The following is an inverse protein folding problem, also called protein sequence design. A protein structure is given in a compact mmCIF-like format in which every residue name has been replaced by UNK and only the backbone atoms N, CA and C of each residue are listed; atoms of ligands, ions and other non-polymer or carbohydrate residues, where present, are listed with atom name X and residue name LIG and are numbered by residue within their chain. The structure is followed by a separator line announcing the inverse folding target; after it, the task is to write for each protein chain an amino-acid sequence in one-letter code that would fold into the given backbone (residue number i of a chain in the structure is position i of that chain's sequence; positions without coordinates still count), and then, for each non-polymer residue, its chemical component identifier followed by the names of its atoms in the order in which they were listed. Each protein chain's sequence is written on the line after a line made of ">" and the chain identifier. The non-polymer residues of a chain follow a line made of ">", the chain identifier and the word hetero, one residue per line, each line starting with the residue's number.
data_IF_172924349039
#
_entry.id   IF_172924349039
#
_cell.length_a   1.000
_cell.length_b   1.000
_cell.length_c   1.000
_cell.angle_alpha   90.00
_cell.angle_beta   90.00
_cell.angle_gamma   90.00
#
_symmetry.space_group_name_H-M   'P 1'
#
loop_
_entity.id
_entity.type
_entity.pdbx_description
1 polymer ?
#
# COMPACT_ATOMS: atom_id res chain seq x y z
N UNK A 1 25.28 -62.69 22.58
CA UNK A 1 26.65 -61.50 22.91
C UNK A 1 25.76 -60.24 23.19
N UNK A 2 25.41 -58.98 24.36
CA UNK A 2 24.78 -57.96 24.93
C UNK A 2 26.06 -57.11 24.82
N UNK A 3 25.64 -56.06 24.03
CA UNK A 3 26.11 -54.91 23.98
C UNK A 3 25.37 -53.81 23.26
N UNK A 4 25.23 -52.35 23.59
CA UNK A 4 24.90 -51.98 25.04
C UNK A 4 24.38 -50.55 23.98
N UNK A 5 23.20 -50.03 25.59
CA UNK A 5 22.67 -49.15 25.12
C UNK A 5 23.52 -47.86 24.85
N UNK A 6 23.38 -46.78 24.32
CA UNK A 6 23.67 -45.33 24.07
C UNK A 6 22.78 -44.14 23.99
N UNK A 7 22.42 -43.79 24.54
CA UNK A 7 21.72 -42.53 24.91
C UNK A 7 22.54 -41.46 24.84
N UNK A 8 22.89 -40.73 24.35
CA UNK A 8 23.28 -39.65 24.48
C UNK A 8 22.45 -38.49 24.10
N UNK A 9 21.70 -37.99 25.60
CA UNK A 9 20.74 -36.63 25.54
C UNK A 9 21.82 -35.68 25.32
N UNK A 10 21.90 -34.54 24.53
CA UNK A 10 22.31 -33.54 23.82
C UNK A 10 21.24 -32.66 23.65
N UNK A 11 20.68 -31.61 24.86
CA UNK A 11 20.08 -30.56 24.53
C UNK A 11 21.05 -29.41 24.34
N UNK A 12 20.45 -28.83 23.03
CA UNK A 12 21.25 -27.69 22.66
C UNK A 12 19.82 -26.65 22.70
N UNK A 13 19.62 -26.52 24.30
CA UNK A 13 18.17 -25.09 23.77
C UNK A 13 19.24 -24.08 23.04
N UNK A 14 18.89 -23.93 21.66
CA UNK A 14 19.25 -22.63 21.33
C UNK A 14 17.43 -22.03 21.57
N UNK A 15 17.38 -21.44 22.34
CA UNK A 15 17.06 -20.08 22.53
C UNK A 15 17.43 -18.91 22.09
N UNK A 16 17.88 -18.50 21.13
CA UNK A 16 18.14 -17.09 20.94
C UNK A 16 17.08 -16.58 20.52
N UNK A 17 16.42 -16.04 21.96
CA UNK A 17 15.48 -14.58 21.34
C UNK A 17 16.11 -13.64 20.86
N UNK A 18 15.38 -13.85 19.43
CA UNK A 18 15.71 -12.37 18.84
C UNK A 18 15.26 -11.12 19.30
N UNK A 19 16.12 -10.72 20.24
CA UNK A 19 15.54 -9.56 20.96
C UNK A 19 15.46 -8.48 19.50
N UNK A 20 14.18 -8.38 19.60
CA UNK A 20 14.48 -7.36 18.55
C UNK A 20 15.57 -5.73 18.24
N UNK A 21 15.94 -6.00 17.93
CA UNK A 21 17.31 -4.71 17.57
C UNK A 21 16.77 -3.31 17.41
N UNK A 22 16.69 -2.54 18.67
CA UNK A 22 15.94 -0.76 18.41
C UNK A 22 16.70 -0.19 17.26
N UNK A 23 16.25 -0.41 16.20
CA UNK A 23 17.06 0.69 14.95
C UNK A 23 18.49 1.81 15.83
N UNK A 24 19.35 1.93 15.15
CA UNK A 24 20.51 2.65 15.91
C UNK A 24 19.80 4.01 15.17
N UNK A 25 20.27 5.22 16.21
CA UNK A 25 20.18 6.41 15.94
C UNK A 25 20.43 6.81 14.11
N UNK A 26 21.79 6.53 13.88
CA UNK A 26 21.85 6.23 12.14
C UNK A 26 20.76 5.92 11.62
N UNK A 27 19.96 4.56 11.76
CA UNK A 27 18.71 4.05 11.08
C UNK A 27 17.88 5.14 11.02
N UNK A 28 17.26 5.43 12.54
CA UNK A 28 16.35 6.35 12.83
C UNK A 28 16.32 7.67 12.13
N UNK A 29 17.53 8.31 11.73
CA UNK A 29 17.72 9.48 11.37
C UNK A 29 17.67 9.61 9.89
N UNK A 30 18.10 8.18 9.10
CA UNK A 30 18.03 7.90 7.65
C UNK A 30 16.75 7.67 7.65
N UNK A 31 16.06 6.63 8.31
CA UNK A 31 14.57 7.31 7.90
C UNK A 31 13.86 8.36 7.65
N UNK A 32 14.36 9.09 8.93
CA UNK A 32 13.40 10.25 8.94
C UNK A 32 13.83 11.44 7.90
N UNK A 33 14.86 11.23 7.22
CA UNK A 33 15.41 11.69 5.98
C UNK A 33 14.54 11.19 4.73
N UNK A 34 14.76 9.56 4.22
CA UNK A 34 13.44 9.12 3.50
C UNK A 34 12.08 9.79 3.94
N UNK A 35 11.63 9.67 4.90
CA UNK A 35 10.23 10.69 5.01
C UNK A 35 9.85 11.73 4.67
N UNK A 36 11.11 12.96 4.85
CA UNK A 36 11.17 13.94 3.96
C UNK A 36 11.42 13.72 2.43
N UNK A 37 12.20 13.00 2.18
CA UNK A 37 12.29 13.03 0.40
C UNK A 37 10.92 12.45 0.18
N UNK A 38 9.88 11.76 0.48
CA UNK A 38 8.88 11.58 0.18
C UNK A 38 7.42 12.71 0.17
N UNK A 39 8.18 13.26 1.20
CA UNK A 39 7.03 14.56 1.51
C UNK A 39 7.16 15.83 0.26
N UNK A 40 8.52 16.12 0.08
CA UNK A 40 9.02 16.84 -0.80
C UNK A 40 8.59 16.41 -2.12
N UNK A 41 8.38 15.02 -2.54
CA UNK A 41 8.15 13.93 -3.93
C UNK A 41 6.58 14.85 -4.05
N UNK A 42 5.76 14.69 -3.26
CA UNK A 42 4.85 15.29 -2.96
C UNK A 42 4.26 16.17 -3.43
N UNK A 43 4.80 17.10 -2.38
CA UNK A 43 4.91 19.09 -2.96
C UNK A 43 5.29 19.16 -4.14
N UNK A 44 6.19 18.66 -4.93
CA UNK A 44 6.91 18.62 -5.98
C UNK A 44 5.56 18.98 -6.81
N UNK A 45 4.61 17.44 -6.89
CA UNK A 45 3.87 17.48 -7.76
C UNK A 45 2.23 18.14 -7.55
N UNK A 46 2.33 18.64 -6.07
CA UNK A 46 0.61 19.28 -6.00
C UNK A 46 0.86 20.68 -5.77
N UNK A 47 1.74 21.25 -5.24
CA UNK A 47 2.01 22.39 -5.56
C UNK A 47 2.18 23.66 -6.76
N UNK A 48 2.07 23.14 -7.67
CA UNK A 48 2.50 23.78 -8.96
C UNK A 48 0.82 23.36 -9.38
N UNK A 49 -0.17 22.92 -8.98
CA UNK A 49 -1.62 22.71 -9.28
C UNK A 49 -2.04 24.36 -8.71
N UNK A 50 -1.23 24.88 -7.49
CA UNK A 50 -1.83 25.95 -7.12
C UNK A 50 -3.27 26.47 -6.76
N UNK A 51 -3.96 24.60 -5.92
CA UNK A 51 -5.40 24.44 -5.74
C UNK A 51 -5.78 25.93 -4.76
N UNK A 52 -6.63 26.15 -5.40
CA UNK A 52 -7.71 27.11 -4.20
C UNK A 52 -8.23 26.82 -2.99
N UNK A 53 -8.75 27.00 -2.01
CA UNK A 53 -8.86 26.91 -0.90
C UNK A 53 -10.43 25.70 -0.67
N UNK A 54 -10.76 26.29 -1.68
CA UNK A 54 -12.40 26.02 -2.04
C UNK A 54 -11.87 24.24 -3.03
N UNK A 55 -11.31 24.26 -3.84
CA UNK A 55 -10.74 22.88 -4.85
C UNK A 55 -9.83 22.06 -3.85
N UNK A 56 -9.59 22.49 -2.98
CA UNK A 56 -8.64 21.89 -1.74
C UNK A 56 -9.24 21.16 -0.95
N UNK A 57 -10.71 21.67 -0.44
CA UNK A 57 -11.80 21.17 0.05
C UNK A 57 -12.18 20.17 -0.56
N UNK A 58 -13.01 19.92 -2.03
CA UNK A 58 -13.11 19.50 -2.66
C UNK A 58 -12.25 18.09 -3.05
N UNK A 59 -11.36 18.20 -3.45
CA UNK A 59 -10.37 17.59 -3.84
C UNK A 59 -9.90 16.48 -2.54
N UNK A 60 -9.89 16.70 -1.46
CA UNK A 60 -10.16 16.35 0.09
C UNK A 60 -11.08 15.20 0.43
N UNK A 61 -12.16 16.41 0.44
CA UNK A 61 -13.89 14.95 0.73
C UNK A 61 -13.55 14.26 -0.63
N UNK A 62 -13.14 13.95 -2.06
CA UNK A 62 -13.18 12.80 -2.49
C UNK A 62 -11.93 11.86 -2.04
N UNK A 63 -11.32 12.51 -1.32
CA UNK A 63 -9.88 11.24 -1.26
C UNK A 63 -10.55 10.55 0.18
N UNK A 64 -11.48 11.42 1.13
CA UNK A 64 -12.41 10.67 2.45
C UNK A 64 -12.53 9.49 1.76
N UNK A 65 -13.62 9.83 0.62
CA UNK A 65 -14.27 8.66 0.31
C UNK A 65 -13.59 7.68 -0.04
N UNK A 66 -12.72 7.74 -1.13
CA UNK A 66 -11.31 6.72 -1.25
C UNK A 66 -11.28 5.99 -0.03
N UNK A 67 -10.65 6.95 0.89
CA UNK A 67 -10.43 6.26 2.53
C UNK A 67 -11.43 5.46 2.85
N UNK A 68 -12.68 5.89 3.37
CA UNK A 68 -13.50 4.67 3.39
C UNK A 68 -14.02 3.58 2.99
N UNK A 69 -14.00 3.52 1.06
CA UNK A 69 -13.81 2.30 0.64
C UNK A 69 -13.17 1.55 0.45
N UNK A 70 -11.02 2.27 0.96
CA UNK A 70 -10.81 1.28 1.05
C UNK A 70 -10.77 0.52 2.85
N UNK A 71 -11.46 0.99 3.72
CA UNK A 71 -11.02 0.46 5.23
C UNK A 71 -12.29 -0.56 4.89
N UNK A 72 -13.51 -0.58 4.15
CA UNK A 72 -14.14 -1.32 4.46
C UNK A 72 -13.50 -2.82 3.16
N UNK A 73 -12.60 -2.82 2.40
CA UNK A 73 -11.83 -3.88 1.47
C UNK A 73 -11.27 -4.42 2.63
N UNK A 74 -10.28 -3.74 3.57
CA UNK A 74 -9.60 -3.94 4.09
C UNK A 74 -10.16 -5.23 5.12
N UNK A 75 -11.50 -4.01 5.87
CA UNK A 75 -11.81 -5.19 6.66
C UNK A 75 -12.51 -6.56 6.02
N UNK A 76 -13.07 -6.49 4.62
CA UNK A 76 -13.59 -7.05 4.52
C UNK A 76 -12.40 -8.71 4.07
N UNK A 77 -11.27 -8.00 3.73
CA UNK A 77 -10.16 -8.74 3.30
C UNK A 77 -9.82 -9.99 4.74
N UNK A 78 -9.47 -8.74 5.70
CA UNK A 78 -9.20 -9.11 6.89
C UNK A 78 -10.43 -10.53 7.86
N UNK A 79 -11.59 -10.03 7.07
CA UNK A 79 -12.88 -11.65 7.85
C UNK A 79 -12.24 -12.78 7.19
N UNK A 80 -11.82 -12.50 5.96
CA UNK A 80 -11.58 -13.77 4.93
C UNK A 80 -10.16 -14.28 5.40
N UNK A 81 -9.35 -13.64 5.58
CA UNK A 81 -7.87 -14.46 6.03
C UNK A 81 -8.28 -14.60 7.89
N UNK A 82 -9.08 -14.82 8.24
CA UNK A 82 -9.63 -15.10 9.84
C UNK A 82 -9.99 -15.91 9.78
N UNK A 83 -10.99 -16.78 8.32
CA UNK A 83 -11.58 -17.18 8.57
C UNK A 83 -10.37 -19.19 8.05
N UNK A 84 -8.87 -18.48 7.39
CA UNK A 84 -7.86 -19.71 7.36
C UNK A 84 -7.15 -19.77 8.44
N UNK A 85 -7.58 -18.96 9.42
CA UNK A 85 -6.38 -18.88 10.76
C UNK A 85 -6.17 -20.38 11.88
N UNK A 86 -7.27 -20.93 11.86
CA UNK A 86 -6.93 -22.18 12.38
C UNK A 86 -6.22 -23.73 11.91
N UNK A 87 -7.17 -23.28 10.46
CA UNK A 87 -6.16 -24.04 9.46
C UNK A 87 -4.69 -23.79 9.34
N UNK A 88 -4.41 -22.84 8.87
CA UNK A 88 -3.18 -22.71 8.85
C UNK A 88 -1.97 -22.67 9.98
N UNK A 89 -2.38 -22.06 11.06
CA UNK A 89 -1.94 -22.58 12.21
C UNK A 89 -1.32 -24.34 12.71
N UNK A 90 -2.60 -24.81 12.14
CA UNK A 90 -2.49 -26.38 12.18
C UNK A 90 -1.48 -27.16 11.00
N UNK A 91 -1.80 -26.67 10.08
CA UNK A 91 -0.92 -26.71 9.02
C UNK A 91 0.41 -26.74 8.88
N UNK A 92 1.18 -25.07 9.94
CA UNK A 92 2.56 -24.94 9.99
C UNK A 92 2.94 -25.41 11.24
N UNK A 93 2.14 -26.03 12.39
CA UNK A 93 3.12 -26.85 13.39
C UNK A 93 3.05 -28.49 12.96
N UNK A 94 2.41 -28.59 12.09
CA UNK A 94 2.40 -30.30 11.63
C UNK A 94 3.61 -30.09 10.57
N UNK A 95 3.76 -28.83 9.86
CA UNK A 95 4.92 -28.94 8.99
C UNK A 95 6.75 -28.89 9.69
N UNK A 96 6.67 -28.24 11.24
CA UNK A 96 7.45 -27.88 12.03
C UNK A 96 7.78 -29.12 12.44
N UNK A 97 6.43 -29.97 13.16
CA UNK A 97 6.73 -30.74 14.57
C UNK A 97 6.92 -32.01 13.65
N UNK A 98 6.34 -32.46 12.37
CA UNK A 98 6.19 -33.70 11.84
C UNK A 98 6.86 -33.50 10.71
N UNK A 99 7.55 -32.40 10.03
CA UNK A 99 7.88 -32.59 8.32
C UNK A 99 6.87 -32.66 7.55
N UNK A 100 5.44 -32.46 8.03
CA UNK A 100 4.22 -32.69 6.77
C UNK A 100 3.92 -31.68 6.00
N UNK A 101 3.90 -31.61 4.69
CA UNK A 101 3.61 -30.63 3.77
C UNK A 101 2.08 -30.09 3.74
N UNK A 102 1.91 -29.01 3.51
CA UNK A 102 0.54 -28.42 3.39
C UNK A 102 -0.55 -29.50 2.84
N UNK A 103 -1.65 -29.87 3.17
CA UNK A 103 -2.47 -30.46 2.20
C UNK A 103 -2.61 -29.58 0.88
N UNK A 104 -3.47 -30.06 -0.14
CA UNK A 104 -3.62 -29.38 -1.55
C UNK A 104 -4.79 -28.73 -1.61
N UNK A 105 -6.00 -29.04 -1.01
CA UNK A 105 -6.86 -28.50 -0.19
C UNK A 105 -6.76 -27.59 0.59
N UNK A 106 -6.05 -26.98 1.31
CA UNK A 106 -5.74 -25.57 2.49
C UNK A 106 -4.43 -24.91 0.95
N UNK A 107 -3.97 -25.22 0.79
CA UNK A 107 -3.19 -24.60 -0.36
C UNK A 107 -4.20 -24.10 -1.48
N UNK A 108 -4.69 -24.91 -1.94
CA UNK A 108 -5.98 -23.83 -3.17
C UNK A 108 -7.07 -23.09 -2.12
N UNK A 109 -7.41 -23.33 -1.44
CA UNK A 109 -8.20 -22.28 0.00
C UNK A 109 -7.28 -21.33 -0.02
N UNK A 110 -6.14 -21.14 0.56
CA UNK A 110 -5.11 -19.86 0.16
C UNK A 110 -5.39 -19.27 -0.89
N UNK A 111 -4.90 -19.73 -1.91
CA UNK A 111 -4.79 -19.29 -2.97
C UNK A 111 -5.89 -18.41 -3.51
N UNK A 112 -7.07 -18.97 -3.19
CA UNK A 112 -8.34 -18.48 -3.74
C UNK A 112 -8.82 -17.05 -3.31
N UNK A 113 -8.11 -17.71 -1.81
CA UNK A 113 -8.60 -16.26 -0.67
C UNK A 113 -7.80 -15.12 -1.30
N UNK A 114 -6.17 -15.31 -1.67
CA UNK A 114 -5.64 -14.12 -2.32
C UNK A 114 -5.68 -13.91 -3.54
N UNK A 115 -6.30 -14.59 -4.07
CA UNK A 115 -6.79 -14.20 -5.73
C UNK A 115 -8.24 -13.13 -5.62
N UNK A 116 -8.60 -13.35 -4.62
CA UNK A 116 -9.98 -12.39 -4.23
C UNK A 116 -9.82 -11.33 -3.61
N UNK A 117 -8.64 -10.99 -2.66
CA UNK A 117 -8.08 -9.83 -1.76
C UNK A 117 -7.63 -9.15 -2.97
N UNK A 118 -6.59 -9.78 -3.90
CA UNK A 118 -5.84 -8.87 -4.84
C UNK A 118 -6.58 -8.32 -5.76
N UNK A 119 -7.92 -9.34 -6.27
CA UNK A 119 -8.81 -8.48 -7.21
C UNK A 119 -9.82 -7.30 -6.51
N UNK A 120 -10.38 -7.46 -5.10
CA UNK A 120 -11.27 -6.81 -5.03
C UNK A 120 -10.18 -5.05 -4.55
N UNK A 121 -8.76 -5.55 -4.26
CA UNK A 121 -8.37 -3.96 -4.12
C UNK A 121 -7.61 -3.51 -5.47
N UNK A 122 -7.95 -3.66 -6.57
CA UNK A 122 -7.35 -3.70 -7.93
C UNK A 122 -8.66 -2.88 -7.85
N UNK A 123 -9.79 -3.29 -8.22
CA UNK A 123 -11.00 -2.97 -8.00
C UNK A 123 -11.53 -1.28 -7.57
N UNK A 124 -11.61 -1.77 -6.18
CA UNK A 124 -10.83 -0.25 -5.55
C UNK A 124 -10.40 0.72 -5.78
N UNK A 125 -9.13 0.53 -6.04
CA UNK A 125 -8.29 1.28 -6.66
C UNK A 125 -8.55 1.83 -8.16
N UNK A 126 -8.83 0.97 -9.02
CA UNK A 126 -9.74 2.13 -10.16
C UNK A 126 -11.07 2.54 -9.73
N UNK A 127 -11.94 2.39 -8.89
CA UNK A 127 -13.04 3.20 -8.53
C UNK A 127 -12.10 4.49 -7.70
N UNK A 128 -11.55 4.41 -6.88
CA UNK A 128 -11.13 5.33 -6.19
C UNK A 128 -10.23 6.30 -7.31
N UNK A 129 -9.61 5.99 -7.85
CA UNK A 129 -9.48 6.78 -9.43
C UNK A 129 -10.69 7.67 -9.74
N UNK A 130 -11.29 6.99 -10.10
CA UNK A 130 -12.24 7.53 -11.17
C UNK A 130 -13.16 8.45 -10.12
N UNK A 131 -13.42 8.49 -8.91
CA UNK A 131 -13.86 9.37 -7.81
C UNK A 131 -13.00 10.79 -7.83
N UNK A 132 -11.80 10.33 -7.82
CA UNK A 132 -10.45 11.69 -7.92
C UNK A 132 -10.92 12.22 -9.58
N UNK A 133 -10.65 10.65 -10.37
CA UNK A 133 -11.40 11.77 -11.83
C UNK A 133 -12.33 12.72 -11.90
N UNK A 134 -13.41 12.41 -11.75
CA UNK A 134 -14.57 12.96 -11.84
C UNK A 134 -14.64 14.29 -10.76
N UNK A 135 -13.91 14.46 -9.84
CA UNK A 135 -13.76 15.64 -8.68
C UNK A 135 -12.97 16.34 -9.07
N UNK A 136 -11.73 16.06 -9.70
CA UNK A 136 -10.63 17.03 -10.64
C UNK A 136 -11.27 17.77 -12.03
N UNK A 137 -11.84 16.86 -12.22
CA UNK A 137 -13.24 17.67 -13.68
C UNK A 137 -13.65 18.32 -12.92
N UNK A 138 -14.79 18.16 -12.18
CA UNK A 138 -15.54 19.29 -11.81
C UNK A 138 -15.01 20.45 -11.03
N UNK A 139 -13.71 20.43 -10.46
CA UNK A 139 -13.24 21.45 -9.49
C UNK A 139 -12.09 21.58 -9.73
N UNK A 140 -10.79 21.43 -11.14
CA UNK A 140 -10.17 22.20 -11.31
C UNK A 140 -10.53 22.50 -12.77
N UNK A 141 -9.60 23.75 -13.04
CA UNK A 141 -9.67 24.33 -14.47
C UNK A 141 -8.57 23.39 -14.97
N UNK A 142 -8.84 24.04 -16.27
CA UNK A 142 -8.21 23.46 -17.85
C UNK A 142 -6.90 23.12 -17.75
N UNK A 143 -6.35 24.47 -17.03
CA UNK A 143 -4.64 24.87 -16.87
C UNK A 143 -4.29 23.88 -15.64
N UNK A 144 -4.89 23.59 -14.51
CA UNK A 144 -4.80 22.78 -13.93
C UNK A 144 -4.58 21.44 -14.23
N UNK A 145 -6.04 20.82 -14.82
CA UNK A 145 -5.65 19.77 -15.69
C UNK A 145 -4.40 19.33 -16.11
N UNK A 146 -4.45 20.60 -16.87
CA UNK A 146 -2.86 20.15 -18.50
C UNK A 146 -1.41 20.56 -17.49
N UNK A 147 -1.65 20.72 -16.11
CA UNK A 147 -0.72 20.33 -15.21
C UNK A 147 -0.08 18.95 -14.67
N UNK A 148 -1.44 18.65 -14.38
CA UNK A 148 -1.30 17.14 -14.23
C UNK A 148 -0.73 16.08 -14.73
N UNK A 149 -1.11 16.22 -15.79
CA UNK A 149 -1.03 15.04 -17.29
C UNK A 149 1.00 15.27 -17.68
N UNK A 150 1.22 16.77 -17.51
CA UNK A 150 2.79 17.17 -17.93
C UNK A 150 4.02 17.05 -16.52
N UNK A 151 3.35 16.99 -15.48
CA UNK A 151 4.25 17.38 -14.26
C UNK A 151 4.80 16.42 -13.97
N UNK A 152 4.26 14.88 -13.62
CA UNK A 152 4.49 13.59 -13.72
C UNK A 152 4.87 12.95 -14.83
N UNK A 153 6.27 12.28 -14.73
CA UNK A 153 6.73 11.29 -15.73
C UNK A 153 6.20 9.81 -15.77
N UNK A 154 5.32 9.27 -15.63
CA UNK A 154 5.28 7.81 -15.47
C UNK A 154 6.71 6.71 -15.57
N UNK A 155 7.46 7.52 -16.17
CA UNK A 155 8.61 6.36 -16.21
C UNK A 155 9.55 6.65 -14.63
N UNK A 156 9.42 7.94 -13.48
CA UNK A 156 9.41 7.31 -12.13
C UNK A 156 8.63 6.69 -11.28
N UNK A 157 7.58 6.21 -11.52
CA UNK A 157 6.76 5.57 -10.70
C UNK A 157 6.73 3.79 -11.36
N UNK A 158 6.86 3.85 -12.90
CA UNK A 158 6.73 2.41 -13.28
C UNK A 158 7.64 2.89 -14.67
N UNK A 159 9.02 1.85 -14.63
CA UNK A 159 10.03 2.35 -15.61
C UNK A 159 9.89 1.51 -16.94
N UNK A 160 8.47 1.07 -17.09
CA UNK A 160 7.59 0.06 -18.35
C UNK A 160 6.55 0.85 -18.45
N UNK A 161 6.13 2.06 -17.91
CA UNK A 161 5.42 2.91 -18.63
C UNK A 161 5.95 3.18 -20.05
N UNK A 162 4.53 3.85 -21.26
CA UNK A 162 5.11 4.35 -22.21
C UNK A 162 4.37 5.83 -22.27
N UNK A 163 4.99 6.86 -22.09
CA UNK A 163 4.19 8.12 -21.61
C UNK A 163 3.50 8.53 -22.85
N UNK A 164 4.33 8.32 -24.14
CA UNK A 164 4.35 8.36 -25.45
C UNK A 164 3.52 7.91 -26.00
N UNK A 165 2.47 6.70 -25.57
CA UNK A 165 1.48 6.01 -26.55
C UNK A 165 -0.04 5.93 -25.13
N UNK A 166 0.21 7.10 -24.38
CA UNK A 166 -0.82 7.40 -23.17
C UNK A 166 -1.05 8.18 -23.52
N UNK A 167 -2.84 8.74 -23.46
CA UNK A 167 -3.92 9.66 -23.72
C UNK A 167 -3.44 10.47 -22.36
N UNK A 168 -4.02 11.93 -22.74
CA UNK A 168 -3.93 12.83 -21.54
C UNK A 168 -5.31 12.19 -20.51
N UNK A 169 -6.23 11.42 -21.06
CA UNK A 169 -6.69 10.73 -19.62
C UNK A 169 -6.21 9.77 -19.24
N UNK A 170 -5.10 8.91 -19.52
CA UNK A 170 -4.93 8.32 -19.20
C UNK A 170 -3.62 8.44 -18.07
N UNK A 171 -2.62 9.52 -18.36
CA UNK A 171 -1.88 10.48 -17.74
C UNK A 171 -2.58 10.98 -16.53
N UNK A 172 -3.75 11.06 -16.59
CA UNK A 172 -3.83 12.63 -15.30
C UNK A 172 -4.70 10.81 -14.53
N UNK A 173 -5.08 10.04 -15.18
CA UNK A 173 -5.34 8.78 -14.08
C UNK A 173 -3.92 8.42 -13.77
N UNK A 174 -3.31 8.23 -14.43
CA UNK A 174 -1.79 7.97 -13.43
C UNK A 174 -1.59 8.92 -12.91
N UNK A 175 -1.27 10.00 -12.71
CA UNK A 175 -1.05 11.03 -11.64
C UNK A 175 -2.09 11.08 -10.58
N UNK A 176 -3.45 11.12 -11.06
CA UNK A 176 -4.36 10.72 -9.77
C UNK A 176 -3.71 9.68 -8.53
N UNK A 177 -3.58 8.59 -9.42
CA UNK A 177 -3.57 7.14 -8.64
C UNK A 177 -1.77 7.42 -7.79
N UNK A 178 -1.08 7.69 -8.45
CA UNK A 178 0.34 8.05 -8.00
C UNK A 178 0.89 9.37 -7.21
N UNK A 179 -0.23 10.46 -6.94
CA UNK A 179 -0.17 11.64 -5.93
C UNK A 179 -1.15 11.36 -5.16
N UNK A 180 -2.30 11.62 -5.39
CA UNK A 180 -3.62 12.35 -4.79
C UNK A 180 -4.20 10.91 -4.27
N UNK A 181 -3.61 9.81 -4.72
CA UNK A 181 -4.04 8.32 -3.57
C UNK A 181 -3.02 8.17 -2.59
N UNK A 182 -1.93 8.80 -2.58
CA UNK A 182 -0.85 8.90 -1.85
C UNK A 182 -1.13 9.62 -0.37
N UNK A 183 -1.22 8.96 1.08
CA UNK A 183 -1.43 9.15 2.17
C UNK A 183 -0.74 10.43 2.38
N UNK A 184 0.70 10.67 2.19
CA UNK A 184 1.09 12.13 2.26
C UNK A 184 0.11 13.25 1.63
N UNK A 185 -0.34 12.85 0.03
CA UNK A 185 -0.91 13.57 -0.49
C UNK A 185 -2.08 14.92 0.56
N UNK A 186 -2.72 13.87 1.54
CA UNK A 186 -3.81 15.03 2.54
C UNK A 186 -3.55 15.21 3.17
N UNK A 187 -2.59 14.78 3.52
CA UNK A 187 -1.71 15.66 4.97
C UNK A 187 -1.19 16.87 4.65
N UNK A 188 -0.04 17.26 3.33
CA UNK A 188 0.25 18.20 2.80
C UNK A 188 -1.56 19.30 2.60
N UNK A 189 -2.56 18.45 2.18
CA UNK A 189 -3.47 19.24 1.75
C UNK A 189 -4.57 19.85 2.78
N UNK A 190 -4.32 19.32 3.85
CA UNK A 190 -4.56 19.94 5.07
C UNK A 190 -3.96 21.19 5.58
N UNK A 191 -2.73 20.95 5.50
CA UNK A 191 -1.89 22.31 5.65
C UNK A 191 -2.05 23.10 4.97
N UNK A 192 -1.88 22.83 3.48
CA UNK A 192 -2.03 23.82 2.16
C UNK A 192 -3.47 24.81 2.70
N UNK A 193 -4.67 23.77 2.89
CA UNK A 193 -6.26 24.43 3.66
C UNK A 193 -6.15 24.96 4.29
N UNK A 194 -5.51 24.98 5.23
CA UNK A 194 -5.56 25.92 6.69
C UNK A 194 -4.84 27.14 6.44
N UNK A 195 -3.65 27.55 5.37
CA UNK A 195 -2.82 28.58 5.34
C UNK A 195 -3.41 29.29 3.70
N UNK A 196 -4.75 28.53 2.89
CA UNK A 196 -5.26 29.49 2.46
C UNK A 196 -6.01 30.19 2.47
N UNK A 197 -5.77 31.35 2.35
CA UNK A 197 -6.98 32.91 2.55
C UNK A 197 -8.56 32.47 1.92
#
# INVERSE_FOLDING_TARGET
>A
MKLASLFVAGAVVLSTGAMAQTPTKNVQDANQVLINIDKLNVVKFVLPLLLKKKQIGDMMAAMEKCRSKELEVRESDAKELLKLDADTKKAVAAAVEKGDYPDKALQSKIISVQEAILTRRRIVVNENVQILEDAAKLTLDEGQLKVMINILDPRSVDPSAKPDKMSDDEKRRFYLRSVFLDGLTYELLKVMYKKAE
#
